data_IF_641297566027
#
_entry.id   IF_641297566027
#
_cell.length_a   1.000
_cell.length_b   1.000
_cell.length_c   1.000
_cell.angle_alpha   90.00
_cell.angle_beta   90.00
_cell.angle_gamma   90.00
#
_symmetry.space_group_name_H-M   'P 1'
#
loop_
_entity.id
_entity.type
_entity.pdbx_description
1 polymer ?
#
# COMPACT_ATOMS: atom_id res chain seq x y z
N UNK A 1 -15.11 3.35 -3.08
CA UNK A 1 -13.56 3.38 -3.93
C UNK A 1 -12.81 2.97 -4.70
N UNK A 2 -12.15 1.58 -4.29
CA UNK A 2 -11.31 1.43 -5.59
C UNK A 2 -11.86 0.76 -6.39
N UNK A 3 -13.18 0.17 -6.57
CA UNK A 3 -14.18 -0.35 -7.66
C UNK A 3 -13.78 0.53 -8.56
N UNK A 4 -14.41 2.15 -8.00
CA UNK A 4 -14.42 3.21 -9.00
C UNK A 4 -13.16 3.94 -9.53
N UNK A 5 -11.88 3.56 -8.88
CA UNK A 5 -11.18 3.70 -9.76
C UNK A 5 -11.00 2.80 -10.51
N UNK A 6 -10.88 1.98 -10.66
CA UNK A 6 -10.46 0.47 -11.58
C UNK A 6 -11.90 0.55 -12.52
N UNK A 7 -12.71 0.69 -12.34
CA UNK A 7 -13.54 1.03 -13.69
C UNK A 7 -12.92 1.86 -14.58
N UNK A 8 -12.47 2.80 -14.50
CA UNK A 8 -12.04 4.06 -15.25
C UNK A 8 -10.80 3.03 -16.11
N UNK A 9 -10.21 2.03 -15.89
CA UNK A 9 -9.01 1.48 -16.69
C UNK A 9 -9.83 -0.16 -16.77
N UNK A 10 -11.30 -0.46 -16.84
CA UNK A 10 -11.72 -1.42 -17.06
C UNK A 10 -10.98 -2.19 -18.51
N UNK A 11 -11.19 -1.43 -19.60
CA UNK A 11 -10.68 -1.73 -20.94
C UNK A 11 -8.85 -2.53 -20.22
N UNK A 12 -8.37 -1.70 -20.33
CA UNK A 12 -6.86 -2.04 -19.69
C UNK A 12 -7.04 -3.63 -19.08
N UNK A 13 -7.49 -3.43 -17.74
CA UNK A 13 -7.46 -4.20 -16.97
C UNK A 13 -8.07 -6.02 -18.05
N UNK A 14 -9.18 -5.83 -18.73
CA UNK A 14 -9.43 -6.67 -19.68
C UNK A 14 -8.70 -7.52 -20.69
N UNK A 15 -7.53 -6.60 -20.86
CA UNK A 15 -6.37 -6.63 -21.60
C UNK A 15 -5.63 -7.69 -20.79
N UNK A 16 -5.16 -6.83 -19.72
CA UNK A 16 -4.22 -7.49 -18.48
C UNK A 16 -4.47 -9.13 -18.37
N UNK A 17 -6.08 -9.26 -17.88
CA UNK A 17 -6.20 -10.37 -17.55
C UNK A 17 -6.63 -11.73 -18.91
N UNK A 18 -6.55 -11.14 -20.09
CA UNK A 18 -6.77 -11.62 -21.68
C UNK A 18 -4.73 -12.02 -21.52
N UNK A 19 -4.21 -11.28 -21.45
CA UNK A 19 -2.72 -12.14 -22.23
C UNK A 19 -2.33 -13.10 -20.45
N UNK A 20 -2.77 -12.20 -19.34
CA UNK A 20 -2.51 -13.36 -17.72
C UNK A 20 -2.84 -14.56 -18.77
N UNK A 21 -4.17 -14.66 -18.74
CA UNK A 21 -4.74 -16.11 -19.25
C UNK A 21 -3.78 -16.75 -20.09
N UNK A 22 -3.37 -16.09 -21.15
CA UNK A 22 -2.70 -16.78 -22.57
C UNK A 22 -1.95 -17.20 -21.93
N UNK A 23 -0.82 -16.22 -21.25
CA UNK A 23 0.47 -16.84 -20.30
C UNK A 23 0.22 -17.88 -19.85
N UNK A 24 -0.79 -18.02 -18.92
CA UNK A 24 -1.11 -19.50 -17.98
C UNK A 24 -1.21 -20.37 -19.10
N UNK A 25 -2.44 -20.52 -19.56
CA UNK A 25 -2.62 -21.82 -20.78
C UNK A 25 -1.27 -21.94 -21.57
N UNK A 26 -0.43 -21.28 -22.28
CA UNK A 26 0.61 -21.69 -22.91
C UNK A 26 1.88 -22.03 -21.87
N UNK A 27 2.11 -21.25 -21.08
CA UNK A 27 2.87 -22.51 -19.85
C UNK A 27 1.87 -23.95 -19.91
N UNK A 28 0.77 -24.08 -19.32
CA UNK A 28 0.07 -25.28 -19.13
C UNK A 28 -0.10 -26.20 -20.33
N UNK A 29 0.12 -25.84 -21.82
CA UNK A 29 0.80 -26.21 -22.54
C UNK A 29 1.99 -27.20 -22.86
N UNK A 30 3.17 -26.55 -22.07
CA UNK A 30 4.20 -27.06 -22.35
C UNK A 30 4.61 -28.50 -22.02
N UNK A 31 4.01 -28.85 -20.77
CA UNK A 31 4.19 -30.54 -20.03
C UNK A 31 3.39 -31.03 -21.36
N UNK A 32 2.50 -31.00 -21.69
CA UNK A 32 1.89 -31.97 -22.50
C UNK A 32 2.32 -31.70 -23.98
N UNK A 33 3.14 -30.97 -24.41
CA UNK A 33 3.17 -31.04 -25.58
C UNK A 33 5.17 -31.77 -25.45
N UNK A 34 5.71 -32.05 -23.99
CA UNK A 34 6.46 -32.77 -24.10
C UNK A 34 5.95 -33.91 -23.52
N UNK A 35 4.77 -34.59 -23.25
CA UNK A 35 4.29 -35.77 -23.00
C UNK A 35 4.05 -36.52 -24.43
N UNK A 36 3.57 -35.37 -25.45
CA UNK A 36 3.48 -36.10 -26.94
C UNK A 36 4.34 -36.49 -27.30
N UNK A 37 5.50 -35.59 -27.11
CA UNK A 37 7.24 -35.57 -27.94
C UNK A 37 7.50 -37.29 -27.13
N UNK A 38 7.30 -37.54 -25.80
CA UNK A 38 7.90 -38.34 -25.44
C UNK A 38 7.08 -39.99 -25.86
N UNK A 39 5.69 -39.74 -26.10
CA UNK A 39 4.84 -41.26 -26.35
C UNK A 39 4.57 -41.09 -27.80
N UNK A 40 4.70 -39.96 -28.69
CA UNK A 40 4.74 -40.12 -30.05
C UNK A 40 5.60 -39.82 -31.00
N UNK A 41 7.02 -39.23 -30.39
CA UNK A 41 8.05 -39.15 -30.91
C UNK A 41 8.61 -40.12 -30.60
N UNK A 42 9.40 -40.39 -29.08
CA UNK A 42 10.85 -41.19 -29.09
C UNK A 42 10.52 -42.42 -29.01
N UNK A 43 9.37 -42.67 -28.27
CA UNK A 43 8.51 -44.08 -27.78
C UNK A 43 8.08 -44.67 -29.41
N UNK A 44 7.51 -43.89 -30.57
CA UNK A 44 7.18 -44.64 -31.52
C UNK A 44 8.33 -44.79 -32.60
N UNK A 45 9.63 -43.80 -32.31
CA UNK A 45 10.90 -43.52 -33.01
C UNK A 45 10.90 -42.82 -34.30
N UNK A 46 9.41 -41.47 -34.30
CA UNK A 46 8.84 -40.90 -35.20
C UNK A 46 9.60 -39.40 -35.37
N UNK A 47 10.83 -39.20 -35.57
CA UNK A 47 11.39 -38.25 -35.40
C UNK A 47 10.72 -36.64 -36.06
N UNK A 48 9.60 -37.07 -37.52
CA UNK A 48 8.86 -35.47 -37.56
C UNK A 48 7.85 -35.09 -36.88
N UNK A 49 7.26 -36.13 -36.06
CA UNK A 49 6.39 -35.99 -34.26
C UNK A 49 6.88 -34.82 -33.82
N UNK A 50 8.69 -35.43 -33.36
CA UNK A 50 9.54 -34.73 -32.35
C UNK A 50 9.66 -33.13 -32.54
N UNK A 51 10.45 -32.97 -33.95
CA UNK A 51 10.58 -32.06 -34.24
C UNK A 51 8.85 -31.13 -34.80
N UNK A 52 8.25 -31.63 -34.90
CA UNK A 52 6.21 -30.47 -35.06
C UNK A 52 6.08 -30.42 -33.91
N UNK A 53 6.22 -31.52 -32.60
CA UNK A 53 5.66 -31.37 -31.25
C UNK A 53 6.84 -30.29 -30.82
N UNK A 54 8.15 -30.38 -30.96
CA UNK A 54 9.33 -29.31 -30.64
C UNK A 54 8.94 -27.97 -31.20
N UNK A 55 8.48 -28.00 -32.38
CA UNK A 55 8.38 -26.32 -32.82
C UNK A 55 7.12 -26.06 -32.53
N UNK A 56 6.05 -26.49 -32.18
CA UNK A 56 4.98 -26.01 -31.34
C UNK A 56 4.78 -25.68 -29.96
N UNK A 57 6.32 -26.44 -29.24
CA UNK A 57 6.57 -26.13 -27.86
C UNK A 57 7.39 -25.16 -27.76
N UNK A 58 8.19 -24.71 -28.70
CA UNK A 58 8.96 -23.28 -28.96
C UNK A 58 7.61 -22.25 -29.18
N UNK A 59 6.96 -22.32 -30.19
CA UNK A 59 6.02 -21.34 -30.63
C UNK A 59 5.10 -21.24 -28.84
N UNK A 60 4.91 -22.39 -28.68
CA UNK A 60 3.79 -21.86 -26.84
C UNK A 60 4.94 -21.09 -25.92
N UNK A 61 6.29 -21.40 -26.10
CA UNK A 61 7.57 -20.68 -25.06
C UNK A 61 7.21 -19.07 -25.57
N UNK A 62 7.64 -18.92 -26.84
CA UNK A 62 7.45 -17.27 -27.43
C UNK A 62 6.04 -16.62 -27.32
N UNK A 63 5.09 -17.33 -27.41
CA UNK A 63 3.45 -16.83 -26.91
C UNK A 63 3.60 -16.85 -25.41
N UNK A 64 4.16 -17.62 -24.75
CA UNK A 64 4.20 -17.34 -23.32
C UNK A 64 4.71 -16.17 -22.83
N UNK A 65 6.28 -16.07 -23.56
CA UNK A 65 7.09 -14.63 -23.04
C UNK A 65 6.13 -13.78 -23.52
N UNK A 66 5.97 -13.36 -24.44
CA UNK A 66 5.37 -11.94 -25.34
C UNK A 66 3.94 -12.00 -24.67
N UNK A 67 3.07 -12.87 -24.24
CA UNK A 67 1.82 -12.07 -23.30
C UNK A 67 2.45 -12.90 -21.94
N UNK A 68 3.11 -12.71 -21.29
CA UNK A 68 3.62 -11.87 -20.27
C UNK A 68 4.01 -10.75 -19.92
N UNK A 69 4.51 -10.40 -21.23
CA UNK A 69 5.16 -9.43 -21.58
C UNK A 69 4.36 -8.06 -21.44
N UNK A 70 3.56 -8.61 -22.40
CA UNK A 70 2.11 -7.51 -22.90
C UNK A 70 1.14 -7.57 -21.59
N UNK A 71 1.20 -8.73 -20.68
CA UNK A 71 0.04 -8.32 -19.31
C UNK A 71 0.71 -7.69 -18.90
N UNK A 72 1.97 -7.79 -18.46
CA UNK A 72 2.92 -6.67 -17.10
C UNK A 72 2.65 -5.53 -17.93
N UNK A 73 2.98 -4.97 -18.96
CA UNK A 73 2.27 -3.49 -19.68
C UNK A 73 0.97 -3.32 -19.32
N UNK A 74 0.28 -4.00 -19.61
CA UNK A 74 -1.57 -3.59 -19.38
C UNK A 74 -1.43 -3.34 -17.66
N UNK A 75 -0.79 -4.22 -16.97
CA UNK A 75 -1.10 -4.73 -14.82
C UNK A 75 -0.38 -3.20 -14.90
N UNK A 76 1.44 -2.38 -15.50
CA UNK A 76 1.66 -1.20 -14.92
C UNK A 76 0.96 -0.26 -15.31
N UNK A 77 0.16 0.09 -16.66
CA UNK A 77 -0.52 1.57 -16.42
C UNK A 77 -1.55 1.23 -16.04
N UNK A 78 -2.50 0.07 -15.61
CA UNK A 78 -3.74 0.02 -14.78
C UNK A 78 -3.20 0.67 -13.32
N UNK A 79 -2.02 -0.27 -12.61
CA UNK A 79 -1.53 0.45 -11.34
C UNK A 79 -0.83 1.62 -11.16
N UNK A 80 -0.26 1.94 -11.97
CA UNK A 80 -0.11 3.67 -11.99
C UNK A 80 -0.57 4.53 -12.32
N UNK A 81 -1.59 4.22 -13.27
CA UNK A 81 -2.96 5.49 -13.64
C UNK A 81 -4.10 5.63 -12.21
N UNK A 82 -4.08 4.26 -11.32
CA UNK A 82 -4.70 4.66 -9.85
C UNK A 82 -3.92 5.02 -9.23
N UNK A 83 -2.66 4.37 -9.11
CA UNK A 83 -2.36 5.63 -8.66
C UNK A 83 -1.68 7.10 -8.37
N UNK A 84 -1.53 7.46 -9.63
CA UNK A 84 -1.83 8.62 -10.05
C UNK A 84 -3.24 9.59 -9.67
N UNK A 85 -4.77 9.09 -10.14
CA UNK A 85 -5.97 9.36 -9.73
C UNK A 85 -5.88 9.62 -8.32
N UNK A 86 -5.94 8.57 -7.27
CA UNK A 86 -5.70 8.47 -6.32
C UNK A 86 -4.82 9.90 -5.40
N UNK A 87 -3.33 9.99 -6.00
CA UNK A 87 -2.54 11.27 -5.36
C UNK A 87 -3.23 11.93 -5.74
N UNK A 88 -3.67 12.16 -6.80
CA UNK A 88 -4.00 13.68 -7.43
C UNK A 88 -5.76 14.13 -6.20
N UNK A 89 -6.56 13.12 -6.17
CA UNK A 89 -7.73 13.45 -5.28
C UNK A 89 -7.40 13.62 -3.96
N UNK A 90 -6.46 12.70 -3.30
CA UNK A 90 -5.82 12.91 -2.16
C UNK A 90 -5.27 14.24 -1.77
N UNK A 91 -4.70 14.92 -2.91
CA UNK A 91 -3.92 16.08 -2.79
C UNK A 91 -4.58 17.36 -3.06
N UNK A 92 -5.87 17.49 -3.94
CA UNK A 92 -7.05 18.36 -4.08
C UNK A 92 -7.41 18.15 -2.81
N UNK A 93 -8.20 17.34 -2.21
CA UNK A 93 -8.77 17.21 -1.15
C UNK A 93 -7.72 17.68 0.24
N UNK A 94 -6.60 17.54 0.41
CA UNK A 94 -6.03 17.82 1.91
C UNK A 94 -5.54 19.33 1.53
N UNK A 95 -5.30 20.20 0.26
CA UNK A 95 -5.34 21.32 -0.23
C UNK A 95 -6.21 22.24 0.29
N UNK A 96 -7.43 21.88 -0.25
CA UNK A 96 -8.33 22.65 0.19
C UNK A 96 -8.82 22.82 1.92
N UNK A 97 -8.49 21.52 2.51
CA UNK A 97 -8.79 21.90 4.13
C UNK A 97 -7.95 23.27 4.94
N UNK A 98 -9.09 23.53 5.66
CA UNK A 98 -8.55 24.16 6.81
C UNK A 98 -7.52 23.76 7.79
N UNK A 99 -7.67 24.53 8.75
CA UNK A 99 -6.87 24.15 10.08
C UNK A 99 -6.97 22.95 10.64
N UNK A 100 -8.64 23.64 10.81
CA UNK A 100 -9.93 22.56 11.57
C UNK A 100 -10.12 21.69 11.18
N UNK A 101 -10.33 21.20 10.14
CA UNK A 101 -10.53 20.51 9.06
C UNK A 101 -9.31 19.00 9.09
N UNK A 102 -8.21 19.53 9.18
CA UNK A 102 -6.92 18.58 9.29
C UNK A 102 -6.83 17.81 10.72
N UNK A 103 -7.63 18.65 11.79
CA UNK A 103 -8.16 17.89 13.35
C UNK A 103 -6.71 16.87 13.73
N UNK A 104 -5.63 17.50 13.93
CA UNK A 104 -4.42 17.40 14.24
C UNK A 104 -3.73 16.33 13.39
N UNK A 105 -4.57 16.16 12.56
CA UNK A 105 -3.11 15.24 11.23
C UNK A 105 -1.90 16.13 10.83
N UNK A 106 -0.45 15.24 11.27
CA UNK A 106 0.25 16.56 10.87
C UNK A 106 0.73 16.12 9.53
N UNK A 107 1.59 17.27 8.83
CA UNK A 107 2.05 17.31 7.77
C UNK A 107 2.49 15.84 7.23
N UNK A 108 3.56 15.51 7.80
CA UNK A 108 3.99 13.96 7.80
C UNK A 108 3.37 13.07 7.50
N UNK A 109 2.34 12.88 8.31
CA UNK A 109 1.16 12.16 8.23
C UNK A 109 0.17 11.82 6.98
N UNK A 110 0.13 13.31 6.57
CA UNK A 110 -0.57 13.48 5.51
C UNK A 110 0.38 12.88 4.04
N UNK A 111 1.45 13.54 4.10
CA UNK A 111 2.20 12.59 2.65
C UNK A 111 3.07 11.78 3.38
N UNK A 112 3.24 10.77 4.41
CA UNK A 112 2.65 9.21 4.20
C UNK A 112 1.77 9.19 4.01
N UNK A 113 0.53 9.03 4.21
CA UNK A 113 -0.96 8.50 3.59
C UNK A 113 -1.02 9.09 2.31
N UNK A 114 -0.31 10.01 1.55
CA UNK A 114 -0.41 10.07 0.45
C UNK A 114 0.53 9.43 -0.54
N UNK A 115 1.69 9.18 0.09
CA UNK A 115 3.06 8.20 -0.50
C UNK A 115 3.20 7.10 -0.48
N UNK A 116 3.24 6.55 0.55
CA UNK A 116 3.27 5.19 1.04
C UNK A 116 2.08 4.52 1.36
N UNK A 117 0.47 4.94 1.79
CA UNK A 117 -0.52 4.20 1.58
C UNK A 117 -1.01 4.16 0.21
N UNK A 118 -1.09 5.16 -0.91
CA UNK A 118 -1.30 4.69 -1.81
C UNK A 118 -0.35 3.34 -2.53
N UNK A 119 0.79 3.23 -2.61
CA UNK A 119 1.64 2.64 -2.83
C UNK A 119 1.39 1.34 -2.64
N UNK A 120 1.10 1.12 -1.12
CA UNK A 120 0.43 -0.17 -0.46
C UNK A 120 -1.02 -0.72 -1.21
N UNK A 121 -1.64 0.60 -1.09
CA UNK A 121 -2.96 -0.15 -2.46
C UNK A 121 -2.45 -0.28 -4.12
N UNK A 122 -1.98 0.41 -4.69
CA UNK A 122 -1.03 -0.09 -5.62
C UNK A 122 -1.06 -1.54 -5.46
N UNK A 123 0.06 -2.29 -4.98
CA UNK A 123 0.36 -3.21 -4.58
C UNK A 123 -0.68 -4.70 -4.12
N UNK A 124 -1.74 -3.88 -3.58
CA UNK A 124 -3.08 -5.29 -3.69
C UNK A 124 -3.39 -4.86 -4.85
N UNK A 125 -2.97 -3.84 -6.11
CA UNK A 125 -4.17 -3.76 -7.22
C UNK A 125 -3.44 -4.93 -8.11
N UNK A 126 -1.44 -4.98 -8.57
CA UNK A 126 -1.32 -5.29 -8.61
C UNK A 126 -1.44 -7.01 -8.06
N UNK A 127 -0.80 -7.45 -6.89
CA UNK A 127 -1.47 -8.48 -6.00
C UNK A 127 -2.98 -9.49 -6.72
N UNK A 128 -3.90 -8.74 -6.63
CA UNK A 128 -5.15 -9.22 -7.22
C UNK A 128 -5.30 -9.67 -8.51
N UNK A 129 -4.81 -8.60 -9.61
CA UNK A 129 -4.53 -8.57 -10.48
C UNK A 129 -4.05 -9.27 -11.39
N UNK A 130 -2.51 -9.94 -11.24
CA UNK A 130 -1.81 -10.34 -11.59
C UNK A 130 -1.52 -12.31 -10.55
N UNK A 131 -0.86 -11.89 -9.36
CA UNK A 131 -0.50 -12.80 -8.76
C UNK A 131 -1.66 -13.76 -7.90
N UNK A 132 -3.02 -13.46 -7.72
CA UNK A 132 -4.07 -14.18 -6.79
C UNK A 132 -4.57 -14.82 -8.21
N UNK A 133 -4.90 -13.92 -9.51
CA UNK A 133 -5.61 -14.31 -10.77
C UNK A 133 -4.61 -15.63 -11.49
N UNK A 134 -3.51 -15.73 -11.70
CA UNK A 134 -2.56 -16.53 -12.28
C UNK A 134 -1.99 -17.36 -11.46
N UNK A 135 -1.93 -17.83 -10.12
CA UNK A 135 -1.67 -18.61 -9.38
C UNK A 135 -2.95 -19.21 -9.23
N UNK A 136 -4.20 -18.88 -8.81
CA UNK A 136 -5.39 -19.52 -9.08
C UNK A 136 -5.65 -20.84 -10.17
N UNK A 137 -5.36 -19.78 -11.31
CA UNK A 137 -6.18 -20.42 -13.14
C UNK A 137 -4.72 -21.22 -12.89
N UNK A 138 -3.66 -21.22 -12.83
CA UNK A 138 -2.32 -22.06 -13.10
C UNK A 138 -2.47 -23.61 -12.54
N UNK A 139 -3.10 -23.52 -10.73
CA UNK A 139 -2.94 -24.38 -9.89
C UNK A 139 -4.73 -25.86 -10.47
N UNK A 140 -5.83 -24.24 -10.84
CA UNK A 140 -6.98 -25.09 -10.99
C UNK A 140 -6.65 -25.91 -12.73
N UNK A 141 -5.81 -25.16 -13.57
CA UNK A 141 -5.89 -25.51 -15.00
C UNK A 141 -4.47 -26.90 -14.72
N UNK A 142 -3.46 -27.09 -14.01
CA UNK A 142 -2.79 -28.08 -13.74
C UNK A 142 -4.12 -29.31 -13.44
N UNK A 143 -4.69 -29.09 -12.37
CA UNK A 143 -5.70 -30.40 -11.94
C UNK A 143 -6.47 -30.27 -12.84
N UNK A 144 -6.84 -29.77 -13.92
CA UNK A 144 -8.11 -30.25 -14.84
C UNK A 144 -7.09 -30.88 -15.84
N UNK A 145 -6.17 -30.31 -16.22
CA UNK A 145 -5.40 -31.02 -17.27
C UNK A 145 -5.01 -32.59 -16.88
N UNK A 146 -4.17 -32.95 -15.16
CA UNK A 146 -4.05 -34.11 -14.91
C UNK A 146 -4.63 -34.83 -14.71
N UNK A 147 -6.19 -34.56 -14.21
CA UNK A 147 -8.02 -35.62 -14.48
C UNK A 147 -7.79 -35.73 -16.20
N UNK A 148 -7.76 -35.47 -17.27
CA UNK A 148 -7.48 -35.69 -18.56
C UNK A 148 -6.46 -36.22 -19.01
N UNK A 149 -5.15 -36.48 -18.02
CA UNK A 149 -4.43 -37.34 -17.88
C UNK A 149 -4.27 -39.15 -17.69
N UNK A 150 -4.82 -38.96 -16.31
CA UNK A 150 -5.11 -39.77 -15.46
C UNK A 150 -5.53 -39.88 -14.57
N UNK A 151 -7.02 -39.95 -14.20
CA UNK A 151 -8.10 -39.78 -12.92
C UNK A 151 -7.45 -40.28 -11.56
N UNK A 152 -6.78 -41.59 -11.46
CA UNK A 152 -5.91 -41.79 -10.66
C UNK A 152 -5.02 -41.43 -10.07
N UNK A 153 -3.64 -41.03 -10.76
CA UNK A 153 -3.09 -39.93 -10.47
C UNK A 153 -2.78 -38.42 -9.96
N UNK A 154 -3.97 -38.03 -10.84
CA UNK A 154 -4.86 -36.91 -10.56
C UNK A 154 -5.29 -36.52 -9.22
N UNK A 155 -5.61 -38.27 -8.66
CA UNK A 155 -6.47 -37.76 -7.38
C UNK A 155 -5.77 -37.98 -6.17
N UNK A 156 -4.10 -38.32 -6.71
CA UNK A 156 -3.11 -38.18 -5.17
C UNK A 156 -2.81 -36.82 -5.61
N UNK A 157 -2.46 -36.20 -6.61
CA UNK A 157 -1.90 -34.59 -6.54
C UNK A 157 -3.22 -33.87 -6.11
N UNK A 158 -4.32 -33.42 -6.33
CA UNK A 158 -5.44 -33.14 -5.79
C UNK A 158 -5.67 -33.21 -4.30
N UNK A 159 -5.30 -34.55 -3.46
CA UNK A 159 -5.03 -34.87 -1.95
C UNK A 159 -3.75 -34.33 -1.38
N UNK A 160 -2.96 -33.79 -1.71
CA UNK A 160 -1.44 -33.66 -1.59
C UNK A 160 -1.91 -31.76 -1.27
N UNK A 161 -2.33 -31.13 -2.30
CA UNK A 161 -2.59 -29.65 -2.85
C UNK A 161 -3.02 -29.42 -1.32
N UNK A 162 -4.06 -29.68 -1.20
CA UNK A 162 -4.76 -29.27 0.47
C UNK A 162 -3.60 -29.65 1.50
N UNK A 163 -3.38 -30.38 1.97
CA UNK A 163 -2.12 -30.28 2.72
C UNK A 163 -1.04 -29.66 3.00
N UNK A 164 -0.61 -29.43 1.91
CA UNK A 164 0.64 -28.12 1.69
C UNK A 164 -0.06 -26.77 1.78
N UNK A 165 -1.33 -26.49 1.11
CA UNK A 165 -2.00 -25.70 1.89
C UNK A 165 -2.30 -25.08 3.18
N UNK A 166 -2.74 -26.25 3.57
CA UNK A 166 -3.17 -25.88 5.25
C UNK A 166 -1.85 -25.59 5.86
N UNK A 167 -1.11 -25.98 5.47
CA UNK A 167 0.51 -26.01 6.25
C UNK A 167 1.30 -24.70 6.20
N UNK A 168 1.02 -24.23 4.59
CA UNK A 168 1.94 -22.68 4.32
C UNK A 168 1.05 -21.92 5.29
N UNK A 169 -0.69 -22.16 5.41
CA UNK A 169 -1.50 -20.80 5.67
C UNK A 169 -0.87 -21.33 7.22
N UNK A 170 -0.93 -22.41 8.04
CA UNK A 170 -0.25 -22.42 9.69
C UNK A 170 0.63 -21.90 9.97
N UNK A 171 1.65 -22.45 9.21
CA UNK A 171 3.01 -21.25 9.39
C UNK A 171 3.23 -20.06 9.15
N UNK A 172 2.54 -19.71 7.89
CA UNK A 172 2.00 -17.94 7.68
C UNK A 172 1.12 -17.40 9.11
N UNK A 173 0.22 -18.48 9.30
CA UNK A 173 -0.63 -17.18 10.29
C UNK A 173 0.00 -17.35 11.75
N UNK A 174 0.83 -18.29 11.72
CA UNK A 174 2.00 -18.22 13.02
C UNK A 174 3.09 -17.05 13.31
N UNK A 175 3.77 -17.07 12.09
CA UNK A 175 4.48 -15.91 12.02
C UNK A 175 4.26 -14.81 12.08
N UNK A 176 3.20 -14.36 11.61
CA UNK A 176 2.68 -13.08 11.47
C UNK A 176 2.50 -12.17 12.60
N UNK A 177 2.22 -12.77 14.06
CA UNK A 177 2.27 -11.59 15.09
C UNK A 177 4.04 -11.50 15.66
N UNK A 178 4.60 -12.50 15.17
CA UNK A 178 6.02 -12.54 15.24
C UNK A 178 6.98 -11.26 14.49
N UNK A 179 6.10 -11.16 13.26
CA UNK A 179 6.75 -9.83 12.56
C UNK A 179 6.12 -8.62 12.96
N UNK A 180 4.78 -9.10 14.00
CA UNK A 180 4.54 -7.75 15.19
C UNK A 180 5.74 -7.05 16.03
N UNK A 181 6.21 -8.03 16.52
CA UNK A 181 7.38 -8.15 17.44
C UNK A 181 8.37 -7.59 17.01
N UNK A 182 9.08 -7.77 15.32
CA UNK A 182 10.13 -7.26 15.12
C UNK A 182 10.24 -5.99 14.75
N UNK A 183 8.72 -5.24 14.10
CA UNK A 183 8.70 -4.00 14.24
C UNK A 183 8.89 -3.12 15.40
N UNK A 184 8.32 -3.72 16.49
CA UNK A 184 8.55 -3.17 17.99
C UNK A 184 9.74 -2.76 18.12
N UNK A 185 10.32 -4.32 18.06
CA UNK A 185 11.95 -4.22 19.25
C UNK A 185 12.74 -2.94 17.52
N UNK A 186 12.74 -2.90 16.29
CA UNK A 186 13.14 -2.30 15.54
C UNK A 186 12.58 -0.63 15.91
N UNK A 187 12.06 -0.85 16.31
CA UNK A 187 11.27 1.20 16.89
C UNK A 187 11.92 1.19 18.02
N UNK A 188 12.10 0.42 19.19
CA UNK A 188 12.77 0.57 20.03
C UNK A 188 14.43 0.62 20.22
N UNK A 189 15.05 0.23 18.96
CA UNK A 189 16.74 0.77 18.91
C UNK A 189 16.39 1.56 17.94
N UNK A 190 15.68 2.22 17.17
CA UNK A 190 15.84 3.29 16.55
C UNK A 190 15.29 4.15 17.33
N UNK A 191 14.45 4.35 18.25
CA UNK A 191 13.92 5.45 19.53
C UNK A 191 15.39 5.52 20.31
N UNK A 192 16.78 4.71 20.56
CA UNK A 192 17.36 4.40 21.33
C UNK A 192 18.90 5.11 20.31
N UNK A 193 18.69 5.00 19.41
CA UNK A 193 19.68 5.78 18.56
C UNK A 193 19.32 6.83 18.52
N UNK A 194 18.26 7.91 18.47
CA UNK A 194 17.52 8.78 18.36
C UNK A 194 17.83 9.81 19.41
N UNK A 195 17.73 9.08 21.18
CA UNK A 195 17.51 9.61 22.08
C UNK A 195 19.26 9.81 21.94
N UNK A 196 20.00 9.33 21.70
CA UNK A 196 21.66 9.04 21.92
C UNK A 196 22.11 10.10 20.71
N UNK A 197 21.88 9.99 19.83
CA UNK A 197 22.63 11.65 18.79
C UNK A 197 21.66 12.54 19.15
N UNK A 198 21.10 12.86 19.36
CA UNK A 198 20.09 14.01 20.22
C UNK A 198 20.95 14.57 21.25
N UNK A 199 21.07 13.54 22.53
CA UNK A 199 21.59 13.89 23.23
C UNK A 199 23.24 13.85 23.46
N UNK A 200 23.94 13.56 23.02
CA UNK A 200 25.27 12.98 22.82
C UNK A 200 25.64 13.81 23.57
N UNK A 201 25.96 15.44 23.69
CA UNK A 201 26.65 16.00 24.16
C UNK A 201 26.04 15.70 26.02
N UNK A 202 25.33 15.46 26.17
CA UNK A 202 24.30 14.70 27.64
C UNK A 202 25.59 13.28 28.04
N UNK A 203 25.34 12.38 27.04
CA UNK A 203 26.22 11.57 27.54
C UNK A 203 27.67 11.40 27.36
N UNK A 204 28.10 12.41 26.85
CA UNK A 204 29.39 12.17 26.81
C UNK A 204 30.10 13.41 28.28
N UNK A 205 29.18 14.64 28.86
CA UNK A 205 29.04 15.52 29.63
C UNK A 205 29.18 14.69 31.09
N UNK A 206 28.52 13.66 31.03
CA UNK A 206 28.13 12.46 32.36
C UNK A 206 28.94 11.01 32.53
N UNK A 207 29.95 10.97 31.07
CA UNK A 207 30.59 10.34 30.84
C UNK A 207 29.77 8.36 31.06
N UNK A 208 28.49 8.66 30.28
CA UNK A 208 27.54 7.42 30.35
C UNK A 208 28.09 6.70 28.79
N UNK A 209 28.73 6.86 28.00
CA UNK A 209 29.17 5.94 26.68
C UNK A 209 29.46 4.68 27.04
N UNK A 210 29.73 3.96 28.34
CA UNK A 210 29.92 2.45 27.92
C UNK A 210 28.62 2.22 28.66
N UNK A 211 27.71 2.76 29.19
CA UNK A 211 25.94 2.65 29.69
C UNK A 211 25.48 2.59 28.55
N UNK A 212 25.39 3.50 27.71
CA UNK A 212 24.46 3.74 26.28
C UNK A 212 24.87 2.77 25.10
N UNK A 213 26.03 2.44 25.19
CA UNK A 213 26.90 0.90 24.60
C UNK A 213 25.87 0.14 24.69
N UNK A 214 25.97 -0.63 26.16
CA UNK A 214 24.90 -1.26 27.17
C UNK A 214 23.67 -1.63 26.64
N UNK A 215 22.76 -0.43 27.13
CA UNK A 215 21.48 -0.49 26.32
C UNK A 215 21.31 -0.54 25.48
N UNK A 216 22.10 -0.29 23.95
CA UNK A 216 22.27 -0.04 22.63
C UNK A 216 21.99 -1.33 22.29
N UNK A 217 23.07 -2.26 23.04
CA UNK A 217 23.24 -4.11 22.64
C UNK A 217 21.98 -4.49 23.16
N UNK A 218 21.29 -4.17 24.37
CA UNK A 218 20.16 -4.85 24.76
C UNK A 218 19.19 -4.89 23.57
N UNK A 219 18.60 -3.79 23.33
CA UNK A 219 17.97 -3.79 21.89
C UNK A 219 18.08 -4.07 20.61
N UNK A 220 19.39 -3.74 20.47
CA UNK A 220 19.80 -4.88 19.15
C UNK A 220 19.68 -6.04 18.57
N UNK A 221 20.29 -6.95 20.41
CA UNK A 221 19.65 -8.30 20.91
C UNK A 221 18.42 -8.53 20.88
N UNK A 222 17.58 -7.86 21.26
CA UNK A 222 15.77 -7.63 21.12
C UNK A 222 15.76 -8.08 19.45
N UNK A 223 15.78 -7.53 19.27
CA UNK A 223 16.03 -7.16 17.63
C UNK A 223 15.87 -8.16 17.08
N UNK A 224 17.61 -8.23 17.31
CA UNK A 224 18.06 -9.71 16.64
C UNK A 224 17.14 -11.46 17.02
N UNK A 225 16.91 -11.38 18.55
CA UNK A 225 15.68 -12.28 18.80
C UNK A 225 15.00 -12.37 18.11
N UNK A 226 13.96 -11.39 18.09
CA UNK A 226 12.62 -11.29 17.65
C UNK A 226 12.60 -11.97 15.66
N UNK A 227 13.65 -11.41 15.12
CA UNK A 227 14.07 -11.44 13.53
C UNK A 227 14.39 -13.12 14.03
N UNK A 228 15.45 -13.59 14.66
CA UNK A 228 15.72 -15.26 14.42
C UNK A 228 14.36 -16.43 14.96
N UNK A 229 13.68 -15.41 15.84
CA UNK A 229 12.27 -16.16 15.64
C UNK A 229 10.94 -16.42 15.21
N UNK A 230 10.68 -15.69 14.09
CA UNK A 230 10.33 -14.83 13.10
C UNK A 230 10.50 -15.84 11.60
N UNK A 231 11.92 -15.22 11.45
CA UNK A 231 12.65 -16.34 10.34
C UNK A 231 12.39 -17.44 10.19
N UNK A 232 13.20 -18.21 11.48
CA UNK A 232 12.77 -19.80 11.81
C UNK A 232 11.59 -20.23 11.56
N UNK A 233 10.31 -19.84 11.84
CA UNK A 233 9.00 -20.08 11.92
C UNK A 233 8.95 -20.20 10.28
N UNK A 234 9.34 -19.19 9.11
CA UNK A 234 9.04 -19.27 7.92
C UNK A 234 10.71 -19.61 6.85
N UNK A 235 11.32 -20.01 7.93
CA UNK A 235 12.38 -21.33 7.19
C UNK A 235 11.93 -22.47 6.67
N UNK A 236 10.72 -22.98 7.92
CA UNK A 236 10.43 -24.50 7.98
C UNK A 236 9.48 -24.56 6.56
N UNK A 237 8.99 -23.41 6.27
CA UNK A 237 7.43 -23.42 4.86
C UNK A 237 8.88 -24.06 3.85
N UNK A 238 9.71 -23.56 3.03
CA UNK A 238 10.58 -23.81 1.62
C UNK A 238 10.87 -25.63 2.27
N UNK A 239 11.63 -25.82 3.05
CA UNK A 239 12.12 -27.36 3.32
C UNK A 239 10.75 -28.17 3.37
N UNK A 240 9.39 -28.30 4.15
CA UNK A 240 8.24 -28.65 3.94
C UNK A 240 8.10 -28.69 3.06
N UNK A 241 7.93 -27.97 1.89
CA UNK A 241 7.27 -27.74 0.45
C UNK A 241 8.25 -28.66 -0.47
N UNK A 242 9.39 -28.63 -0.13
CA UNK A 242 10.36 -29.46 -0.75
C UNK A 242 10.16 -31.12 -0.12
N UNK A 243 10.12 -31.40 0.54
CA UNK A 243 9.89 -32.71 1.50
C UNK A 243 8.42 -33.06 0.60
N UNK A 244 7.42 -32.66 0.71
CA UNK A 244 6.12 -33.02 0.28
C UNK A 244 5.84 -33.49 -1.59
N UNK A 245 6.72 -31.82 -1.96
CA UNK A 245 6.72 -32.26 -3.64
C UNK A 245 7.62 -33.61 -3.65
N UNK A 246 8.95 -33.72 -3.25
CA UNK A 246 9.77 -35.09 -3.29
C UNK A 246 8.96 -36.46 -3.04
N UNK A 247 8.15 -36.40 -1.78
CA UNK A 247 6.93 -37.36 -1.78
C UNK A 247 5.97 -37.62 -2.68
N UNK A 248 5.54 -36.71 -2.94
CA UNK A 248 4.55 -36.51 -4.25
C UNK A 248 5.01 -37.25 -5.90
N UNK A 249 6.75 -36.87 -5.89
CA UNK A 249 7.02 -37.20 -6.85
C UNK A 249 7.69 -38.68 -6.80
N UNK A 250 8.10 -38.96 -5.53
CA UNK A 250 8.14 -40.81 -5.47
C UNK A 250 7.14 -41.62 -5.24
N UNK A 251 5.63 -41.45 -5.29
CA UNK A 251 4.59 -42.01 -5.47
C UNK A 251 4.54 -41.86 -5.97
N UNK A 252 4.56 -40.56 -7.05
CA UNK A 252 3.91 -40.94 -8.74
C UNK A 252 4.61 -41.97 -9.57
N UNK A 253 5.84 -41.53 -9.26
CA UNK A 253 7.17 -42.94 -9.56
C UNK A 253 6.75 -43.85 -9.65
N UNK A 254 6.72 -44.10 -8.11
CA UNK A 254 6.34 -45.72 -7.48
C UNK A 254 4.93 -45.77 -8.33
N UNK A 255 3.76 -45.44 -8.07
CA UNK A 255 2.41 -46.15 -8.56
C UNK A 255 2.70 -45.88 -10.21
N UNK A 256 2.72 -44.87 -10.58
CA UNK A 256 3.04 -44.80 -12.16
C UNK A 256 3.87 -45.95 -13.37
N UNK A 257 5.11 -45.79 -12.55
CA UNK A 257 6.13 -46.92 -12.63
C UNK A 257 5.14 -48.25 -12.77
N UNK A 258 5.07 -49.29 -11.70
CA UNK A 258 4.19 -50.14 -11.77
C UNK A 258 2.96 -50.35 -12.89
N UNK A 259 2.08 -49.33 -12.49
CA UNK A 259 1.16 -48.95 -13.74
C UNK A 259 1.48 -48.93 -15.35
N UNK A 260 3.19 -48.14 -16.00
CA UNK A 260 3.52 -48.39 -16.88
C UNK A 260 3.95 -49.68 -17.29
N UNK A 261 4.77 -50.37 -16.47
CA UNK A 261 4.99 -51.84 -16.73
C UNK A 261 3.30 -52.86 -16.98
N UNK A 262 2.60 -52.17 -16.79
CA UNK A 262 1.11 -52.68 -17.09
C UNK A 262 0.45 -52.21 -18.27
N UNK A 263 1.25 -51.31 -18.74
CA UNK A 263 0.58 -50.81 -20.41
C UNK A 263 -0.79 -49.71 -19.66
N UNK A 264 -1.10 -49.22 -18.47
CA UNK A 264 -2.40 -48.78 -18.01
C UNK A 264 -1.89 -47.43 -17.77
N UNK A 265 -0.81 -46.98 -18.29
CA UNK A 265 -0.22 -45.50 -18.43
C UNK A 265 1.36 -45.06 -19.27
N UNK A 266 1.30 -44.06 -20.39
CA UNK A 266 2.19 -44.17 -20.75
C UNK A 266 3.45 -43.51 -20.02
N UNK A 267 4.74 -43.47 -20.20
CA UNK A 267 6.01 -43.03 -19.66
C UNK A 267 5.50 -41.54 -19.68
N UNK A 268 5.47 -40.76 -21.31
CA UNK A 268 5.44 -39.04 -21.46
C UNK A 268 4.03 -38.75 -20.46
N UNK A 269 2.81 -39.54 -20.16
CA UNK A 269 1.65 -39.36 -18.74
C UNK A 269 2.41 -38.73 -17.20
N UNK A 270 3.21 -40.39 -17.32
CA UNK A 270 4.09 -40.12 -16.04
C UNK A 270 4.71 -38.51 -15.82
N UNK A 271 5.27 -38.07 -17.07
CA UNK A 271 6.63 -36.86 -16.91
C UNK A 271 5.80 -35.77 -16.70
N UNK A 272 4.31 -36.09 -17.82
CA UNK A 272 3.67 -34.68 -17.67
C UNK A 272 2.93 -34.88 -16.14
N UNK A 273 2.20 -35.42 -15.68
CA UNK A 273 1.77 -35.50 -14.63
C UNK A 273 2.84 -34.72 -13.00
N UNK A 274 4.05 -35.28 -13.59
CA UNK A 274 5.12 -34.96 -12.23
C UNK A 274 5.50 -33.51 -12.93
N UNK A 275 5.07 -33.03 -13.79
CA UNK A 275 5.53 -31.63 -13.98
C UNK A 275 3.87 -30.65 -13.78
N UNK A 276 2.76 -30.98 -13.82
CA UNK A 276 1.97 -30.39 -13.30
C UNK A 276 1.96 -30.26 -11.75
N UNK A 277 2.29 -31.63 -11.53
CA UNK A 277 2.52 -31.69 -9.88
C UNK A 277 3.32 -30.44 -9.17
N UNK A 278 5.00 -30.42 -9.81
CA UNK A 278 5.68 -29.33 -8.84
C UNK A 278 4.78 -27.91 -9.89
N UNK A 279 4.33 -28.09 -10.93
CA UNK A 279 4.08 -26.53 -11.27
C UNK A 279 3.13 -25.59 -10.21
N UNK A 280 1.92 -27.03 -9.77
CA UNK A 280 0.93 -26.79 -8.48
C UNK A 280 0.97 -26.59 -7.39
N UNK A 281 2.39 -27.46 -7.01
CA UNK A 281 2.99 -27.08 -5.40
C UNK A 281 3.87 -25.91 -5.52
N UNK A 282 4.50 -25.53 -6.55
CA UNK A 282 5.18 -23.96 -6.08
C UNK A 282 4.45 -22.75 -6.13
N UNK A 283 2.95 -22.87 -7.12
CA UNK A 283 2.53 -21.92 -7.34
C UNK A 283 1.37 -21.83 -5.96
N UNK A 284 1.32 -23.00 -5.55
CA UNK A 284 0.56 -22.87 -3.59
C UNK A 284 1.30 -22.26 -2.87
N UNK A 285 3.02 -23.02 -2.36
CA UNK A 285 4.10 -21.70 -1.91
C UNK A 285 3.84 -20.28 -1.89
N UNK A 286 4.00 -20.12 -3.39
CA UNK A 286 3.77 -18.29 -3.24
C UNK A 286 2.05 -17.82 -2.54
N UNK A 287 0.87 -18.29 -2.98
CA UNK A 287 0.08 -18.12 -2.66
C UNK A 287 0.04 -17.63 -0.89
N UNK A 288 0.76 -18.72 -0.11
CA UNK A 288 0.49 -18.71 1.39
C UNK A 288 1.37 -17.11 1.54
N UNK A 289 2.23 -16.61 0.76
CA UNK A 289 3.37 -15.60 0.63
C UNK A 289 2.24 -14.32 0.53
N UNK A 290 1.23 -14.57 -0.09
CA UNK A 290 0.12 -13.32 -0.22
C UNK A 290 -0.50 -12.70 0.93
N UNK A 291 -0.83 -13.74 1.87
CA UNK A 291 -2.05 -13.54 2.99
C UNK A 291 -1.17 -12.42 3.72
N UNK A 292 -0.30 -11.83 3.84
CA UNK A 292 0.65 -10.98 5.19
C UNK A 292 0.42 -9.90 3.78
N UNK A 293 -0.05 -9.45 2.52
CA UNK A 293 -0.20 -8.06 2.27
C UNK A 293 -1.55 -7.75 2.72
N UNK A 294 -2.46 -8.61 2.40
CA UNK A 294 -4.34 -8.04 2.61
C UNK A 294 -4.39 -7.30 4.05
N UNK A 295 -3.98 -7.98 5.22
CA UNK A 295 -4.07 -6.64 6.29
C UNK A 295 -3.22 -5.19 6.44
N UNK A 296 -2.31 -4.93 5.49
CA UNK A 296 -1.76 -4.13 5.44
C UNK A 296 -1.78 -3.56 4.56
N UNK A 297 -2.67 -3.87 3.60
CA UNK A 297 -3.58 -3.14 2.33
C UNK A 297 -4.66 -2.50 2.86
N UNK A 298 -5.64 -3.45 3.61
CA UNK A 298 -7.12 -2.85 4.31
C UNK A 298 -6.73 -1.71 4.84
N UNK A 299 -5.72 -1.32 5.95
CA UNK A 299 -5.47 -0.64 6.88
C UNK A 299 -4.60 1.01 6.28
N UNK A 300 -4.27 0.51 5.13
CA UNK A 300 -3.70 1.89 4.10
C UNK A 300 -5.25 2.25 3.45
N UNK A 301 -6.05 1.19 2.83
CA UNK A 301 -7.28 1.42 2.47
C UNK A 301 -8.37 2.79 3.16
N UNK A 302 -8.24 2.11 4.63
CA UNK A 302 -9.14 2.99 5.55
C UNK A 302 -8.54 4.23 5.65
N UNK A 303 -7.49 4.15 5.91
CA UNK A 303 -6.90 5.70 6.13
C UNK A 303 -6.85 6.57 5.22
N UNK A 304 -6.99 6.12 3.91
CA UNK A 304 -7.60 7.03 2.51
C UNK A 304 -8.15 7.11 2.14
N UNK A 305 -9.44 6.39 2.88
CA UNK A 305 -10.79 6.55 2.80
C UNK A 305 -11.45 7.70 4.00
N UNK A 306 -10.55 7.53 4.67
CA UNK A 306 -11.21 9.03 5.96
C UNK A 306 -10.79 10.02 5.50
N UNK A 307 -9.74 9.77 4.77
CA UNK A 307 -9.43 11.60 3.73
C UNK A 307 -10.24 11.74 3.03
N UNK A 308 -10.55 10.92 2.03
CA UNK A 308 -11.33 11.05 0.83
C UNK A 308 -12.57 11.50 1.35
N UNK A 309 -12.94 11.27 2.28
CA UNK A 309 -14.76 11.06 2.88
C UNK A 309 -14.80 12.07 3.71
N UNK A 310 -13.92 12.51 4.27
CA UNK A 310 -13.68 13.86 5.11
C UNK A 310 -13.63 15.26 4.60
N UNK A 311 -15.27 15.22 4.68
CA UNK A 311 -15.97 17.11 4.37
C UNK A 311 -14.82 18.34 4.94
N UNK A 312 -15.00 18.99 4.51
CA UNK A 312 -14.58 21.00 4.86
C UNK A 312 -15.99 21.10 5.82
N UNK A 313 -14.99 21.71 7.15
CA UNK A 313 -15.79 21.98 8.57
C UNK A 313 -16.08 23.40 8.53
N UNK A 314 -15.18 24.20 7.54
CA UNK A 314 -15.43 25.09 7.58
C UNK A 314 -16.35 25.90 6.24
N UNK A 315 -17.62 25.53 6.23
CA UNK A 315 -18.91 26.17 5.09
C UNK A 315 -18.73 27.39 4.98
N UNK A 316 -18.79 27.81 4.16
CA UNK A 316 -19.44 29.45 3.49
C UNK A 316 -20.51 29.66 3.78
N UNK A 317 -20.97 30.84 4.92
CA UNK A 317 -22.52 31.05 4.89
C UNK A 317 -22.70 31.81 4.18
N UNK A 318 -24.37 32.01 3.96
CA UNK A 318 -24.51 33.44 3.23
C UNK A 318 -24.97 34.80 4.55
N UNK A 319 -24.48 36.06 4.38
CA UNK A 319 -24.39 36.56 4.81
C UNK A 319 -24.76 38.13 3.97
N UNK A 320 -25.68 39.00 4.49
CA UNK A 320 -25.91 40.12 4.38
C UNK A 320 -25.03 41.04 4.45
N UNK A 321 -24.55 41.96 3.31
CA UNK A 321 -23.72 43.01 2.97
C UNK A 321 -23.62 43.70 4.03
N UNK A 322 -22.92 44.40 4.86
CA UNK A 322 -23.30 45.46 6.00
C UNK A 322 -22.27 46.76 4.66
N UNK A 323 -22.32 47.50 5.61
CA UNK A 323 -21.61 49.04 5.01
C UNK A 323 -20.52 48.89 4.73
N UNK A 324 -19.93 49.16 4.25
CA UNK A 324 -18.23 49.25 3.36
C UNK A 324 -17.75 50.23 3.95
N UNK A 325 -17.73 50.12 5.59
CA UNK A 325 -16.15 50.87 5.89
C UNK A 325 -14.83 49.56 5.80
N UNK A 326 -13.81 50.27 5.84
CA UNK A 326 -12.69 49.43 5.55
C UNK A 326 -11.93 48.90 7.20
N UNK A 327 -12.82 48.36 7.72
CA UNK A 327 -12.36 47.96 9.02
C UNK A 327 -12.23 46.33 9.36
N UNK A 328 -12.06 45.54 10.00
CA UNK A 328 -11.60 44.44 10.90
C UNK A 328 -12.27 44.47 12.21
N UNK A 329 -13.43 44.26 12.34
CA UNK A 329 -14.00 44.12 13.56
C UNK A 329 -14.21 42.88 14.00
N UNK A 330 -13.87 42.66 15.29
CA UNK A 330 -14.64 41.93 16.52
C UNK A 330 -15.01 42.16 16.98
N UNK A 331 -16.39 41.42 17.47
CA UNK A 331 -17.58 41.60 18.61
C UNK A 331 -18.27 40.00 19.52
N UNK A 332 -17.77 40.08 20.25
CA UNK A 332 -18.13 39.32 20.84
C UNK A 332 -17.80 37.59 21.12
N UNK A 333 -16.56 37.61 20.65
CA UNK A 333 -15.76 36.44 19.90
C UNK A 333 -14.81 35.86 21.38
N UNK A 334 -15.62 34.30 21.08
CA UNK A 334 -15.15 33.43 22.37
C UNK A 334 -14.52 32.30 21.13
N UNK A 335 -13.04 31.54 21.45
CA UNK A 335 -12.84 31.04 20.60
C UNK A 335 -12.19 29.58 21.06
N UNK A 336 -12.72 28.41 21.26
CA UNK A 336 -12.26 27.24 21.66
C UNK A 336 -11.00 26.18 20.34
N UNK A 337 -9.75 25.83 20.56
CA UNK A 337 -9.63 25.20 20.12
C UNK A 337 -10.14 23.61 19.98
N UNK A 338 -10.46 22.93 18.86
CA UNK A 338 -10.78 21.74 18.73
C UNK A 338 -10.70 20.56 19.64
N UNK A 339 -11.06 20.11 20.77
CA UNK A 339 -11.21 19.13 21.57
C UNK A 339 -10.58 19.68 23.06
N UNK A 340 -10.26 21.33 23.28
CA UNK A 340 -10.47 21.97 24.44
C UNK A 340 -11.67 22.47 24.95
N UNK A 341 -11.33 21.89 25.83
CA UNK A 341 -12.55 22.79 27.17
C UNK A 341 -12.13 24.05 27.69
N UNK A 342 -10.95 24.30 27.57
CA UNK A 342 -10.95 25.76 28.17
C UNK A 342 -10.50 26.69 26.75
N UNK A 343 -11.06 27.72 26.88
CA UNK A 343 -11.17 28.88 25.78
C UNK A 343 -9.48 29.70 25.66
N UNK A 344 -9.38 29.76 24.75
CA UNK A 344 -8.32 30.63 24.38
C UNK A 344 -8.35 31.89 24.47
N UNK A 345 -9.66 32.25 23.83
CA UNK A 345 -9.77 33.84 23.56
C UNK A 345 -11.12 33.74 23.80
N UNK A 346 -11.43 35.14 25.06
CA UNK A 346 -12.63 35.24 25.91
C UNK A 346 -13.16 36.66 25.78
N UNK A 347 -14.06 36.79 25.35
CA UNK A 347 -14.86 38.12 25.53
C UNK A 347 -14.19 39.19 24.54
N UNK A 348 -13.46 39.41 23.46
CA UNK A 348 -12.54 39.79 22.71
C UNK A 348 -13.35 40.96 21.74
N UNK A 349 -13.10 41.96 21.99
CA UNK A 349 -13.57 43.30 21.29
C UNK A 349 -12.49 44.08 20.96
N UNK A 350 -12.70 44.25 19.52
CA UNK A 350 -11.92 45.49 19.07
C UNK A 350 -12.04 45.58 17.57
N UNK A 351 -11.77 46.91 17.31
CA UNK A 351 -11.77 47.75 15.68
C UNK A 351 -10.77 47.88 15.37
N UNK A 352 -10.10 47.33 13.84
CA UNK A 352 -9.31 47.55 12.99
C UNK A 352 -9.56 48.87 11.46
N UNK A 353 -9.10 49.85 12.17
CA UNK A 353 -9.35 50.86 10.91
C UNK A 353 -8.32 51.04 9.57
N UNK A 354 -8.36 51.13 8.76
CA UNK A 354 -8.01 51.62 8.01
C UNK A 354 -6.57 52.51 7.86
N UNK A 355 -5.87 52.04 7.76
CA UNK A 355 -4.22 52.60 7.66
C UNK A 355 -3.93 52.47 9.45
N UNK A 356 -4.63 52.00 10.02
CA UNK A 356 -4.26 52.06 11.68
C UNK A 356 -3.57 50.97 11.96
N UNK A 357 -1.94 50.96 12.88
CA UNK A 357 -1.14 49.40 13.15
C UNK A 357 -1.47 49.42 14.32
N UNK A 358 -1.64 48.07 14.85
CA UNK A 358 -2.64 47.69 16.17
C UNK A 358 -1.31 46.47 16.57
N UNK A 359 -0.27 46.45 17.59
CA UNK A 359 0.05 46.08 18.51
C UNK A 359 -0.07 44.73 19.29
N UNK A 360 -0.19 43.57 19.13
CA UNK A 360 -0.86 42.98 20.30
C UNK A 360 0.08 42.23 21.37
N UNK A 361 0.09 42.41 22.16
CA UNK A 361 1.30 42.37 23.44
C UNK A 361 0.78 41.10 24.51
N UNK A 362 1.58 40.18 25.04
CA UNK A 362 1.25 39.32 26.18
C UNK A 362 2.07 38.37 26.26
N UNK A 363 1.68 37.39 27.33
CA UNK A 363 2.73 36.64 27.46
C UNK A 363 2.57 35.26 26.66
N UNK A 364 4.29 34.27 26.33
CA UNK A 364 3.37 33.15 26.05
C UNK A 364 2.35 32.47 25.89
N UNK A 365 1.50 31.92 25.14
CA UNK A 365 0.24 31.52 25.68
C UNK A 365 -0.73 31.78 25.67
N UNK A 366 -1.10 33.35 25.62
CA UNK A 366 -1.73 34.37 25.49
C UNK A 366 -3.01 34.58 24.69
N UNK A 367 -2.89 33.20 23.71
CA UNK A 367 -3.76 33.42 22.79
C UNK A 367 -3.50 34.38 21.25
N UNK A 368 -2.40 35.26 21.60
CA UNK A 368 -1.69 36.10 20.40
C UNK A 368 -1.94 35.54 18.92
N UNK A 369 -0.96 34.23 18.65
CA UNK A 369 -1.20 33.64 17.33
C UNK A 369 -2.48 32.85 16.98
N UNK A 370 -3.32 32.61 17.69
CA UNK A 370 -4.62 32.02 17.62
C UNK A 370 -5.68 33.17 17.34
N UNK A 371 -5.38 34.31 17.51
CA UNK A 371 -5.98 35.88 16.98
C UNK A 371 -6.16 35.91 15.67
N UNK A 372 -4.55 35.90 14.95
CA UNK A 372 -4.25 35.59 14.02
C UNK A 372 -4.79 34.68 13.33
N UNK A 373 -4.92 33.54 13.68
CA UNK A 373 -5.60 32.24 12.73
C UNK A 373 -7.04 32.89 12.65
N UNK A 374 -7.84 33.68 13.77
CA UNK A 374 -9.15 33.72 13.41
C UNK A 374 -9.23 34.55 12.63
N UNK A 375 -8.30 35.61 12.13
CA UNK A 375 -8.20 36.68 11.05
C UNK A 375 -8.05 35.61 9.69
N UNK A 376 -7.57 34.98 9.98
CA UNK A 376 -7.03 34.12 8.23
C UNK A 376 -8.27 33.30 8.16
N UNK A 377 -9.19 33.32 8.96
CA UNK A 377 -10.25 31.78 9.04
C UNK A 377 -9.77 30.49 8.86
N UNK A 378 -8.34 30.58 9.53
CA UNK A 378 -8.02 28.78 9.91
C UNK A 378 -9.10 28.12 10.64
N UNK A 379 -9.67 28.82 11.44
CA UNK A 379 -10.66 28.71 12.49
C UNK A 379 -12.44 29.49 12.63
N UNK A 380 -13.65 29.01 12.67
CA UNK A 380 -14.37 29.74 13.21
C UNK A 380 -14.15 30.24 14.61
N UNK A 381 -14.85 31.34 14.69
CA UNK A 381 -15.08 31.61 16.37
C UNK A 381 -16.37 30.88 16.75
N UNK A 382 -16.25 30.64 18.02
CA UNK A 382 -17.71 29.60 19.18
C UNK A 382 -18.45 30.61 19.54
N UNK A 383 -18.78 31.60 19.71
CA UNK A 383 -19.42 32.51 19.84
C UNK A 383 -18.71 33.83 19.63
N UNK A 384 -19.38 34.86 19.33
CA UNK A 384 -19.33 36.51 18.35
C UNK A 384 -19.13 36.45 17.05
N UNK A 385 -18.88 37.21 16.19
CA UNK A 385 -18.81 37.46 15.10
C UNK A 385 -17.26 38.44 14.50
N UNK A 386 -16.54 38.21 13.80
CA UNK A 386 -15.57 38.56 12.92
C UNK A 386 -16.12 39.17 11.84
N UNK A 387 -16.16 40.20 11.52
CA UNK A 387 -16.03 41.12 9.72
C UNK A 387 -15.33 41.71 9.59
N UNK A 388 -15.30 41.61 8.29
CA UNK A 388 -14.29 42.55 6.86
C UNK A 388 -14.87 43.46 6.53
N UNK A 389 -15.05 44.55 6.22
CA UNK A 389 -16.23 45.85 5.63
C UNK A 389 -17.45 45.33 5.91
N UNK A 390 -17.66 45.35 6.99
CA UNK A 390 -19.34 44.67 7.52
C UNK A 390 -19.84 43.52 6.73
N UNK A 391 -18.92 42.36 6.38
CA UNK A 391 -19.38 40.99 5.64
C UNK A 391 -18.43 40.04 6.61
N UNK A 392 -19.30 39.32 7.16
CA UNK A 392 -19.14 38.17 8.09
C UNK A 392 -18.37 37.80 7.18
N UNK A 393 -16.51 37.24 7.58
CA UNK A 393 -15.74 36.49 7.71
C UNK A 393 -15.90 34.99 7.04
N UNK A 394 -17.17 34.10 7.80
CA UNK A 394 -17.75 33.33 7.59
C UNK A 394 -18.31 33.28 6.20
N UNK A 395 -18.55 34.09 6.04
CA UNK A 395 -19.40 34.37 4.17
C UNK A 395 -18.24 34.66 3.05
N UNK A 396 -16.81 34.39 3.53
CA UNK A 396 -15.73 35.06 2.59
C UNK A 396 -15.19 33.25 1.98
N UNK A 397 -14.99 33.37 0.74
CA UNK A 397 -14.20 32.13 0.59
C UNK A 397 -12.27 32.60 1.19
N UNK A 398 -11.66 31.40 1.04
CA UNK A 398 -10.68 31.16 1.32
C UNK A 398 -9.83 32.31 0.30
N UNK A 399 -10.27 32.58 -1.11
CA UNK A 399 -9.58 32.80 -1.85
C UNK A 399 -9.68 34.40 -1.78
N UNK A 400 -10.62 34.74 -1.85
CA UNK A 400 -11.31 36.43 -1.04
C UNK A 400 -10.30 36.95 0.17
N UNK A 401 -10.53 35.74 1.40
CA UNK A 401 -9.74 36.16 2.73
C UNK A 401 -8.23 35.95 1.89
N UNK A 402 -7.68 35.17 1.18
CA UNK A 402 -6.17 35.52 0.74
C UNK A 402 -5.64 36.60 0.31
N UNK A 403 -7.02 37.44 -0.77
CA UNK A 403 -6.67 38.70 -1.08
C UNK A 403 -6.82 39.74 -0.28
N UNK A 404 -7.47 39.84 0.53
CA UNK A 404 -7.91 40.58 1.45
C UNK A 404 -5.91 40.78 2.62
N UNK A 405 -5.90 39.61 3.18
CA UNK A 405 -4.93 39.21 3.83
C UNK A 405 -3.52 38.70 3.51
N UNK A 406 -2.52 39.34 4.12
CA UNK A 406 -1.09 39.40 3.76
C UNK A 406 -0.47 38.59 4.96
N UNK A 407 -0.02 37.01 5.22
CA UNK A 407 0.46 36.94 6.78
C UNK A 407 1.73 36.56 6.46
N UNK A 408 2.89 36.65 7.39
CA UNK A 408 4.02 36.63 7.71
C UNK A 408 4.41 35.99 9.01
N UNK A 409 4.46 34.61 8.49
CA UNK A 409 4.56 33.55 9.76
C UNK A 409 5.77 33.46 10.78
N UNK A 410 5.86 33.51 11.50
CA UNK A 410 6.81 32.93 12.31
C UNK A 410 8.13 32.25 12.45
N UNK A 411 7.79 30.79 11.24
CA UNK A 411 9.05 30.69 10.78
C UNK A 411 8.44 30.31 9.20
N UNK A 412 9.80 31.03 8.83
CA UNK A 412 9.46 31.24 7.35
C UNK A 412 9.56 30.11 6.62
N UNK A 413 9.05 29.96 5.46
CA UNK A 413 9.16 28.73 4.92
C UNK A 413 9.66 29.21 3.72
N UNK A 414 10.46 28.49 2.49
CA UNK A 414 10.71 28.82 1.12
C UNK A 414 9.91 27.69 0.24
N UNK A 415 10.08 27.76 -0.83
CA UNK A 415 9.73 26.58 -1.97
C UNK A 415 10.84 26.45 -2.71
N UNK A 416 11.29 24.99 -3.43
CA UNK A 416 12.13 24.76 -4.43
C UNK A 416 12.27 26.19 -5.30
N UNK A 417 13.22 26.78 -5.95
CA UNK A 417 13.39 27.61 -6.95
C UNK A 417 14.30 28.89 -6.79
N UNK A 418 13.98 29.96 -7.30
CA UNK A 418 14.63 30.97 -6.80
C UNK A 418 13.97 32.27 -6.16
N UNK A 419 15.34 32.84 -5.58
CA UNK A 419 14.88 34.08 -4.89
C UNK A 419 13.31 34.82 -5.13
N UNK A 420 14.18 35.19 -6.65
CA UNK A 420 12.83 35.77 -7.36
C UNK A 420 11.03 35.14 -7.28
N UNK A 421 10.94 33.95 -6.92
CA UNK A 421 9.82 33.16 -7.69
C UNK A 421 9.82 33.49 -6.24
N UNK A 422 9.86 33.31 -5.47
CA UNK A 422 9.52 33.02 -3.67
C UNK A 422 9.01 34.28 -3.69
N UNK A 423 9.50 35.56 -4.02
CA UNK A 423 9.45 36.96 -3.13
C UNK A 423 7.99 37.30 -4.12
N UNK A 424 7.50 36.78 -5.58
CA UNK A 424 6.16 36.57 -6.62
C UNK A 424 5.10 35.81 -6.04
N UNK A 425 5.17 35.42 -5.34
CA UNK A 425 4.15 34.30 -4.76
C UNK A 425 2.90 34.80 -4.33
N UNK A 426 3.25 36.28 -3.82
CA UNK A 426 2.25 37.06 -3.02
C UNK A 426 1.01 37.91 -4.32
N UNK A 427 0.90 37.31 -5.24
CA UNK A 427 0.31 38.28 -6.25
C UNK A 427 -0.89 37.95 -6.47
#
# INVERSE_FOLDING_TARGET
MLLQYAKKYSKLIAGQLLFATIWVLSQLAIPRLMVDIVDYGIMAGDMNEIVSRGMLMLLATVVNIVSLLISIYFLTRVTAGIARNLRGDLFNRIIGWSKETRGGLSNSTLVTRTVNDVKQVSMLVDLSLRKIYTLTITVIGAVIISFSIDVKMAAIILIIIPIIFILALKLTSKALPKYGRIRQAIDRMNQRFRENVTGIRVVKAFNKSDYETKKFQEATKEACQANVQAESTMMLLSPLVLLFTNILILVLLYVGGVRSVLGTITMGALIGLIEYAIMALNNIQQFASIITIFPRSKVSIDRIKEILSKDEVLQIKESMCGIKENVLRFDDVDFYYPNSNAAVLHDIHFDLNKGATKAVIGSTGSGKSTLVRLMMRDYDAYRGQITYNGQDITSLTNAEINQIITHIPQTTFLFSGTIRENLQTGK
#
